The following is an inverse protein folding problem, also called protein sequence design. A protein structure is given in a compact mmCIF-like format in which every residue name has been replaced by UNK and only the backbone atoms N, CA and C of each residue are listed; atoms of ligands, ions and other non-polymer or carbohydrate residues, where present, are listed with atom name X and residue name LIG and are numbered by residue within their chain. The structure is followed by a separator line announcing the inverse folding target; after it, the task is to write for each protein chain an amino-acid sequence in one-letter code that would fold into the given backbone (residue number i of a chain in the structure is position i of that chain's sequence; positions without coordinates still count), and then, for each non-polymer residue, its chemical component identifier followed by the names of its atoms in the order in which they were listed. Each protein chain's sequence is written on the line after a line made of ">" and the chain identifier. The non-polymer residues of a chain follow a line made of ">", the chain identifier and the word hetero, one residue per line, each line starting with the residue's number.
data_IF_341109127713
#
_entry.id   IF_341109127713
#
_cell.length_a   1.000
_cell.length_b   1.000
_cell.length_c   1.000
_cell.angle_alpha   90.00
_cell.angle_beta   90.00
_cell.angle_gamma   90.00
#
_symmetry.space_group_name_H-M   'P 1'
#
loop_
_entity.id
_entity.type
_entity.pdbx_description
1 polymer ?
#
# COMPACT_ATOMS: atom_id res chain seq x y z
N UNK A 1 -11.37 3.71 10.58
CA UNK A 1 -10.18 2.93 9.06
C UNK A 1 -9.83 2.01 9.83
N UNK A 2 -10.04 0.96 9.83
CA UNK A 2 -9.71 -0.39 10.36
C UNK A 2 -10.83 -0.87 9.38
N UNK A 3 -10.25 -1.46 8.05
CA UNK A 3 -11.12 -2.05 7.17
C UNK A 3 -10.23 -2.53 5.79
N UNK A 4 -8.89 -2.04 5.71
CA UNK A 4 -8.15 -2.39 5.04
C UNK A 4 -7.18 -3.49 5.77
N UNK A 5 -6.47 -3.65 7.21
CA UNK A 5 -5.87 -4.46 7.25
C UNK A 5 -6.19 -4.77 8.96
N UNK A 6 -7.64 -4.97 9.70
CA UNK A 6 -7.55 -5.40 10.73
C UNK A 6 -8.44 -7.30 10.20
N UNK A 7 -8.18 -7.20 9.40
CA UNK A 7 -8.52 -8.89 9.01
C UNK A 7 -7.33 -9.62 8.74
N UNK A 8 -6.10 -8.75 9.22
CA UNK A 8 -4.52 -9.50 8.88
C UNK A 8 -3.93 -9.90 9.65
N UNK A 9 -4.45 -9.60 11.13
CA UNK A 9 -3.75 -9.90 12.28
C UNK A 9 -3.94 -11.38 13.13
N UNK A 10 -5.56 -12.14 12.67
CA UNK A 10 -5.57 -13.13 13.49
C UNK A 10 -6.16 -14.26 12.62
N UNK A 11 -5.69 -15.25 11.50
CA UNK A 11 -5.88 -16.23 10.73
C UNK A 11 -4.64 -16.52 10.45
N UNK A 12 -3.07 -16.97 10.70
CA UNK A 12 -2.40 -18.02 10.86
C UNK A 12 -2.42 -18.83 11.75
N UNK A 13 -3.39 -19.78 10.95
CA UNK A 13 -3.42 -21.18 11.25
C UNK A 13 -4.10 -22.44 10.47
N UNK A 14 -3.22 -22.77 9.78
CA UNK A 14 -3.08 -23.98 9.36
C UNK A 14 -4.43 -24.60 8.53
N UNK A 15 -4.74 -24.40 7.56
CA UNK A 15 -5.51 -25.22 6.21
C UNK A 15 -6.01 -24.75 5.25
N UNK A 16 -4.62 -24.88 3.99
CA UNK A 16 -4.44 -24.06 2.56
C UNK A 16 -4.02 -25.42 1.81
N UNK A 17 -4.18 -26.77 1.88
CA UNK A 17 -3.39 -27.23 0.61
C UNK A 17 -4.25 -27.78 -0.22
N UNK A 18 -5.45 -27.84 0.19
CA UNK A 18 -7.05 -28.58 -0.35
C UNK A 18 -7.98 -27.97 -0.78
N UNK A 19 -8.10 -26.64 -0.27
CA UNK A 19 -8.73 -25.73 -0.91
C UNK A 19 -8.88 -24.66 -1.73
N UNK A 20 -7.23 -24.62 -2.21
CA UNK A 20 -7.18 -23.57 -2.91
C UNK A 20 -7.22 -23.41 -4.78
N UNK A 21 -7.54 -24.91 -5.21
CA UNK A 21 -7.66 -25.55 -6.62
C UNK A 21 -9.20 -25.19 -6.95
N UNK A 22 -10.19 -25.27 -5.84
CA UNK A 22 -11.58 -24.93 -6.48
C UNK A 22 -12.03 -23.86 -6.59
N UNK A 23 -11.40 -22.82 -6.45
CA UNK A 23 -12.09 -21.45 -6.40
C UNK A 23 -11.27 -20.78 -7.81
N UNK A 24 -10.31 -20.74 -8.35
CA UNK A 24 -9.70 -20.16 -9.68
C UNK A 24 -10.61 -20.26 -10.27
N UNK A 25 -11.70 -21.19 -10.89
CA UNK A 25 -13.21 -20.85 -11.87
C UNK A 25 -14.09 -19.93 -11.47
N UNK A 26 -14.06 -19.52 -10.35
CA UNK A 26 -15.18 -18.44 -10.03
C UNK A 26 -14.36 -17.19 -9.99
N UNK A 27 -12.89 -17.12 -10.09
CA UNK A 27 -12.74 -15.46 -10.64
C UNK A 27 -12.55 -15.67 -11.81
N UNK A 28 -13.48 -13.77 -11.63
CA UNK A 28 -13.52 -13.37 -13.03
C UNK A 28 -12.04 -12.77 -13.99
N UNK A 29 -12.36 -12.76 -14.91
CA UNK A 29 -10.79 -12.93 -15.57
C UNK A 29 -10.44 -10.70 -15.96
N UNK A 30 -9.07 -10.79 -15.95
CA UNK A 30 -8.31 -9.59 -15.51
C UNK A 30 -9.27 -7.96 -16.61
N UNK A 31 -9.96 -7.47 -16.25
CA UNK A 31 -10.51 -6.72 -17.37
C UNK A 31 -9.28 -6.27 -17.74
N UNK A 32 -8.30 -5.75 -17.57
CA UNK A 32 -7.44 -5.10 -18.20
C UNK A 32 -6.11 -5.60 -18.08
N UNK A 33 -4.34 -5.59 -18.58
CA UNK A 33 -3.42 -5.75 -18.30
C UNK A 33 -3.53 -4.96 -17.05
N UNK A 34 -3.81 -3.50 -17.09
CA UNK A 34 -3.16 -2.77 -16.00
C UNK A 34 -3.82 -3.52 -14.32
N UNK A 35 -4.48 -4.61 -14.25
CA UNK A 35 -5.32 -5.16 -12.93
C UNK A 35 -4.38 -6.10 -12.58
N UNK A 36 -3.67 -5.47 -11.21
CA UNK A 36 -2.75 -6.65 -10.90
C UNK A 36 -3.65 -7.79 -10.79
N UNK A 37 -2.86 -9.10 -10.85
CA UNK A 37 -3.53 -10.19 -10.94
C UNK A 37 -3.31 -11.11 -9.39
N UNK A 38 -2.00 -10.47 -8.59
CA UNK A 38 -1.58 -11.16 -6.93
C UNK A 38 -0.87 -9.85 -6.69
N UNK A 39 -0.81 -9.98 -5.69
CA UNK A 39 0.24 -9.17 -4.95
C UNK A 39 0.97 -10.27 -4.22
N UNK A 40 2.66 -10.17 -4.24
CA UNK A 40 3.40 -10.72 -3.26
C UNK A 40 3.76 -10.00 -1.77
N UNK A 41 4.22 -10.46 -0.99
CA UNK A 41 4.55 -10.11 -0.02
C UNK A 41 5.92 -10.78 0.61
N UNK A 42 7.68 -9.98 0.70
CA UNK A 42 8.17 -10.27 1.39
C UNK A 42 8.36 -9.56 2.84
N UNK A 43 9.00 -10.76 3.36
CA UNK A 43 8.96 -10.38 5.01
C UNK A 43 10.63 -10.23 5.47
N UNK A 44 10.85 -9.73 6.61
CA UNK A 44 12.32 -9.79 6.84
C UNK A 44 13.03 -10.90 7.09
N UNK A 45 12.61 -11.78 7.04
CA UNK A 45 13.43 -13.13 7.08
C UNK A 45 13.39 -14.11 6.38
N UNK A 46 12.98 -13.65 4.81
CA UNK A 46 12.98 -13.85 3.64
C UNK A 46 11.58 -14.88 3.09
N UNK A 47 10.41 -14.60 4.19
CA UNK A 47 9.36 -15.27 3.81
C UNK A 47 8.74 -14.35 2.91
N UNK A 48 8.37 -15.30 1.55
CA UNK A 48 7.20 -14.53 0.74
C UNK A 48 6.24 -15.27 0.96
N UNK A 49 4.75 -14.60 0.27
CA UNK A 49 3.67 -14.43 0.98
C UNK A 49 2.69 -14.07 -0.44
N UNK A 50 2.52 -15.06 -1.45
CA UNK A 50 1.24 -14.67 -2.18
C UNK A 50 0.26 -14.64 -2.09
N UNK A 51 -0.80 -13.29 -1.75
CA UNK A 51 -1.88 -13.11 -1.10
C UNK A 51 -3.08 -13.78 -2.18
N UNK A 52 -2.60 -14.85 -3.47
CA UNK A 52 -3.77 -14.91 -3.82
C UNK A 52 -4.23 -14.17 -4.80
N UNK A 53 -4.39 -14.94 -6.19
CA UNK A 53 -4.98 -14.23 -7.13
C UNK A 53 -6.35 -13.45 -7.10
N UNK A 54 -6.81 -11.80 -7.70
CA UNK A 54 -7.51 -11.19 -7.59
C UNK A 54 -8.04 -11.20 -8.92
N UNK A 55 -7.76 -11.81 -10.01
CA UNK A 55 -8.55 -12.38 -11.07
C UNK A 55 -7.66 -13.14 -12.14
N UNK A 56 -7.99 -13.75 -13.43
CA UNK A 56 -7.26 -14.61 -13.81
C UNK A 56 -6.83 -14.15 -15.22
N UNK A 57 -5.73 -14.22 -15.55
CA UNK A 57 -5.31 -13.43 -16.45
C UNK A 57 -5.25 -14.25 -17.82
N UNK A 58 -6.18 -13.49 -19.09
CA UNK A 58 -6.44 -14.50 -20.09
C UNK A 58 -5.45 -15.19 -21.21
N UNK A 59 -5.66 -15.85 -21.73
CA UNK A 59 -4.12 -16.57 -22.96
C UNK A 59 -2.74 -16.55 -22.35
N UNK A 60 -2.68 -16.62 -20.96
CA UNK A 60 -1.36 -17.32 -20.63
C UNK A 60 -1.65 -18.37 -19.70
N UNK A 61 -0.53 -19.15 -19.66
CA UNK A 61 -0.46 -20.31 -18.49
C UNK A 61 0.29 -19.30 -17.59
N UNK A 62 -0.81 -19.61 -16.10
CA UNK A 62 -0.98 -18.66 -15.20
C UNK A 62 0.88 -18.27 -15.09
N UNK A 63 0.69 -16.72 -14.70
CA UNK A 63 1.93 -15.69 -15.36
C UNK A 63 2.43 -16.36 -13.71
N UNK A 64 3.67 -17.08 -13.38
CA UNK A 64 4.69 -17.15 -12.60
C UNK A 64 4.25 -16.48 -11.33
N UNK A 65 3.78 -16.79 -10.32
CA UNK A 65 3.60 -16.20 -8.82
C UNK A 65 4.52 -15.83 -7.80
N UNK A 66 6.20 -16.76 -8.67
CA UNK A 66 7.03 -16.16 -7.78
C UNK A 66 7.64 -15.10 -7.87
N UNK A 67 7.82 -14.69 -6.74
CA UNK A 67 9.07 -13.34 -6.77
C UNK A 67 9.90 -13.22 -7.56
N UNK A 68 10.31 -11.59 -8.46
CA UNK A 68 11.27 -11.49 -9.56
C UNK A 68 11.08 -9.86 -9.67
N UNK A 69 12.20 -9.43 -9.39
CA UNK A 69 12.72 -8.48 -8.86
C UNK A 69 12.93 -7.50 -10.80
N UNK A 70 13.42 -8.22 -11.70
CA UNK A 70 13.50 -7.77 -12.63
C UNK A 70 13.01 -8.03 -13.95
N UNK A 71 11.63 -8.21 -13.93
CA UNK A 71 10.42 -8.74 -14.43
C UNK A 71 9.95 -7.45 -15.57
N UNK A 72 9.49 -7.16 -16.27
CA UNK A 72 8.62 -6.11 -16.96
C UNK A 72 7.86 -6.37 -16.59
N UNK A 73 6.48 -6.92 -15.82
CA UNK A 73 5.56 -6.97 -15.12
C UNK A 73 5.36 -6.79 -13.78
N UNK A 74 6.14 -6.20 -13.45
CA UNK A 74 5.76 -6.00 -11.46
C UNK A 74 6.25 -4.80 -11.59
N UNK A 75 5.24 -4.29 -10.15
CA UNK A 75 5.74 -2.53 -9.24
C UNK A 75 6.28 -3.53 -8.18
N UNK A 76 7.68 -2.89 -7.47
CA UNK A 76 7.70 -3.67 -6.41
C UNK A 76 8.46 -1.98 -5.38
N UNK A 77 7.29 -2.34 -4.13
CA UNK A 77 7.50 -1.12 -2.72
C UNK A 77 8.25 -1.66 -1.93
N UNK A 78 8.31 -0.78 -1.07
CA UNK A 78 8.65 -0.52 0.30
C UNK A 78 7.05 -0.45 0.72
N UNK A 79 6.73 -1.00 2.07
CA UNK A 79 5.54 -1.24 3.05
C UNK A 79 5.55 0.06 3.33
N UNK A 80 4.85 0.88 3.72
CA UNK A 80 5.19 2.44 4.54
C UNK A 80 5.15 2.54 6.00
N UNK A 81 3.84 1.25 6.54
CA UNK A 81 3.96 1.29 7.69
C UNK A 81 5.03 0.32 8.67
N UNK A 82 5.50 -0.26 7.35
CA UNK A 82 6.63 -1.61 7.95
C UNK A 82 7.54 -1.67 6.88
N UNK A 83 8.78 -0.61 7.02
CA UNK A 83 9.79 -0.74 5.97
C UNK A 83 10.36 -1.67 5.84
N UNK A 84 10.35 -2.20 6.33
CA UNK A 84 11.22 -3.86 6.48
C UNK A 84 10.32 -4.81 5.66
N UNK A 85 9.08 -4.35 5.37
CA UNK A 85 8.36 -5.16 4.42
C UNK A 85 8.80 -4.85 2.51
N UNK A 86 8.64 -6.06 2.00
CA UNK A 86 8.41 -5.53 0.74
C UNK A 86 7.35 -5.93 0.00
N UNK A 87 6.56 -5.07 -1.07
CA UNK A 87 5.37 -5.41 -1.87
C UNK A 87 5.60 -5.63 -3.07
N UNK A 88 5.24 -6.27 -3.93
CA UNK A 88 5.00 -6.64 -5.39
C UNK A 88 4.13 -6.90 -6.10
N UNK A 89 3.76 -5.87 -6.63
CA UNK A 89 1.92 -5.65 -8.19
C UNK A 89 2.54 -6.65 -8.94
N UNK A 90 1.70 -8.15 -9.18
CA UNK A 90 1.99 -8.07 -10.63
C UNK A 90 0.77 -8.46 -11.56
N UNK A 91 1.17 -8.31 -12.31
CA UNK A 91 0.17 -8.06 -13.72
C UNK A 91 0.68 -8.84 -14.85
N UNK A 92 -0.33 -9.35 -15.88
CA UNK A 92 -0.31 -10.05 -16.28
C UNK A 92 0.25 -10.10 -18.14
N UNK A 93 0.70 -8.36 -18.06
CA UNK A 93 1.42 -8.48 -18.97
C UNK A 93 2.64 -7.48 -18.97
N UNK A 94 3.21 -6.96 -20.10
CA UNK A 94 3.98 -5.75 -19.44
C UNK A 94 3.98 -4.43 -19.00
N UNK A 95 4.24 -3.93 -18.15
CA UNK A 95 4.19 -2.49 -17.56
C UNK A 95 5.32 -1.67 -17.43
N UNK A 96 6.60 -1.99 -17.33
CA UNK A 96 7.51 -1.79 -17.28
C UNK A 96 8.59 -2.02 -18.30
N UNK A 97 8.34 -2.06 -19.34
CA UNK A 97 9.44 -2.45 -20.47
C UNK A 97 10.84 -2.08 -20.28
N UNK A 98 11.87 -2.84 -21.04
CA UNK A 98 13.25 -2.50 -20.67
C UNK A 98 13.31 -1.68 -21.19
N UNK A 99 12.81 -0.42 -22.21
CA UNK A 99 13.10 0.42 -22.74
C UNK A 99 12.11 1.80 -22.13
N UNK A 100 11.53 1.61 -20.71
CA UNK A 100 10.61 2.64 -20.56
C UNK A 100 11.81 3.43 -19.53
N UNK A 101 11.51 4.68 -19.64
CA UNK A 101 12.21 5.98 -18.76
C UNK A 101 12.31 5.77 -17.61
N UNK A 102 13.74 6.11 -17.11
CA UNK A 102 13.73 6.21 -15.28
C UNK A 102 13.73 7.39 -14.79
N UNK A 103 13.10 7.20 -13.89
CA UNK A 103 12.31 8.03 -13.12
C UNK A 103 13.36 9.37 -12.35
N UNK A 104 13.07 10.53 -12.62
CA UNK A 104 14.23 11.95 -12.44
C UNK A 104 13.83 12.32 -11.11
N UNK A 105 14.65 12.55 -10.33
CA UNK A 105 14.57 13.09 -8.55
C UNK A 105 13.28 12.42 -8.45
N UNK A 106 12.07 13.82 -7.69
CA UNK A 106 10.86 12.97 -7.10
C UNK A 106 10.05 13.29 -7.62
N UNK A 107 10.03 13.25 -9.58
CA UNK A 107 8.43 12.68 -10.42
C UNK A 107 8.02 11.26 -9.59
N UNK A 108 6.43 11.75 -10.12
CA UNK A 108 5.74 10.68 -9.53
C UNK A 108 5.83 9.23 -10.51
N UNK A 109 6.34 8.49 -10.58
CA UNK A 109 6.39 7.22 -11.26
C UNK A 109 5.66 6.93 -11.72
N UNK A 110 4.49 6.01 -10.25
CA UNK A 110 3.22 5.59 -10.87
C UNK A 110 1.99 5.79 -10.02
N UNK A 111 0.75 5.58 -10.44
CA UNK A 111 -0.31 5.79 -9.63
C UNK A 111 -1.23 4.05 -9.59
N UNK A 112 -1.43 3.80 -8.48
CA UNK A 112 -2.13 2.55 -8.29
C UNK A 112 -3.26 3.13 -7.61
N UNK A 113 -4.84 2.60 -7.98
CA UNK A 113 -5.88 2.71 -7.80
C UNK A 113 -6.94 1.24 -7.79
N UNK A 114 -7.99 1.51 -6.45
CA UNK A 114 -8.55 0.35 -6.27
C UNK A 114 -9.56 0.94 -5.65
N UNK A 115 -10.87 0.08 -5.48
CA UNK A 115 -12.22 0.46 -4.93
C UNK A 115 -12.01 1.11 -3.39
N UNK A 116 -13.13 1.85 -2.88
CA UNK A 116 -12.90 1.70 -1.49
C UNK A 116 -13.32 0.74 -0.49
N UNK A 117 -13.92 -0.19 -1.05
CA UNK A 117 -14.84 -1.41 -0.51
C UNK A 117 -13.94 -2.61 -0.76
N UNK A 118 -12.89 -2.96 -1.26
CA UNK A 118 -11.73 -3.96 -1.60
C UNK A 118 -10.91 -3.44 -1.56
N UNK A 119 -10.01 -4.60 -1.76
CA UNK A 119 -8.71 -4.58 -2.71
C UNK A 119 -8.20 -5.24 -3.94
N UNK A 120 -8.35 -4.15 -5.05
CA UNK A 120 -8.28 -4.85 -6.03
C UNK A 120 -6.97 -3.89 -7.02
N UNK A 121 -5.92 -4.10 -6.77
CA UNK A 121 -5.05 -2.80 -7.13
C UNK A 121 -4.80 -2.90 -9.02
N UNK A 122 -4.89 -1.66 -9.46
CA UNK A 122 -5.35 -0.78 -10.62
C UNK A 122 -3.85 -0.33 -10.92
N UNK A 123 -2.75 -0.88 -11.99
CA UNK A 123 -1.88 0.37 -12.42
C UNK A 123 -2.72 1.45 -13.11
N UNK A 124 -3.08 2.58 -12.76
CA UNK A 124 -4.25 3.25 -13.69
C UNK A 124 -3.16 4.23 -14.03
N UNK A 125 -1.81 4.91 -13.43
CA UNK A 125 -0.83 5.33 -14.49
C UNK A 125 0.75 5.13 -14.20
N UNK A 126 1.23 4.92 -15.09
CA UNK A 126 2.81 4.25 -15.29
C UNK A 126 3.45 5.20 -15.93
N UNK A 127 4.36 6.28 -15.31
CA UNK A 127 5.12 7.21 -15.60
C UNK A 127 6.61 7.21 -16.24
N UNK A 128 7.14 6.24 -15.60
CA UNK A 128 8.47 5.82 -15.36
C UNK A 128 8.60 4.96 -14.70
N UNK A 129 10.10 4.03 -14.86
CA UNK A 129 10.44 3.26 -13.91
C UNK A 129 11.18 3.36 -12.53
N UNK A 130 11.41 2.65 -11.62
CA UNK A 130 12.89 2.87 -10.91
C UNK A 130 13.78 2.42 -11.02
N UNK A 131 15.30 2.88 -11.12
CA UNK A 131 16.30 2.50 -11.70
C UNK A 131 16.30 0.93 -10.98
N UNK A 132 17.22 0.20 -11.38
CA UNK A 132 17.21 -1.23 -10.99
C UNK A 132 17.47 -2.00 -9.63
N UNK A 133 18.02 -1.04 -8.97
CA UNK A 133 18.81 -1.29 -7.52
C UNK A 133 17.49 -0.26 -6.23
N UNK A 134 16.33 0.36 -7.03
CA UNK A 134 15.30 0.69 -6.15
C UNK A 134 13.97 0.63 -6.07
N UNK A 135 13.29 0.59 -4.99
CA UNK A 135 11.91 0.60 -4.76
C UNK A 135 11.02 0.86 -5.02
N UNK A 136 9.85 1.30 -5.81
CA UNK A 136 9.12 2.30 -5.69
C UNK A 136 8.85 2.64 -4.14
N UNK A 137 8.01 3.44 -4.13
CA UNK A 137 7.91 4.38 -2.23
C UNK A 137 6.85 5.04 -2.82
N UNK A 138 6.05 4.79 -1.52
CA UNK A 138 4.13 5.45 -1.31
C UNK A 138 4.32 6.89 -0.94
N UNK A 139 4.16 8.04 -1.55
CA UNK A 139 4.30 9.26 -1.32
C UNK A 139 2.92 9.63 -0.60
N UNK A 140 1.74 8.79 -0.92
CA UNK A 140 0.55 8.96 0.11
C UNK A 140 -0.66 8.59 -0.70
N UNK A 141 -1.56 8.66 -0.63
CA UNK A 141 -3.08 8.61 -1.32
C UNK A 141 -3.81 8.70 -0.96
N UNK A 142 -4.98 9.07 -2.30
CA UNK A 142 -6.30 9.91 -1.95
C UNK A 142 -7.50 9.09 -2.21
N UNK A 143 -9.04 10.02 -1.53
CA UNK A 143 -10.05 8.87 -2.23
C UNK A 143 -10.65 9.76 -3.19
N UNK A 144 -10.74 10.11 -4.28
CA UNK A 144 -11.22 10.42 -5.15
C UNK A 144 -12.39 9.60 -6.25
N UNK A 145 -14.01 9.89 -6.96
CA UNK A 145 -14.76 9.21 -7.10
C UNK A 145 -14.93 7.83 -6.82
N UNK A 146 -14.87 7.56 -5.42
CA UNK A 146 -15.05 6.31 -5.21
C UNK A 146 -14.24 5.34 -5.02
N UNK A 147 -12.77 5.70 -5.10
CA UNK A 147 -11.32 4.97 -4.98
C UNK A 147 -10.44 5.40 -4.80
N UNK A 148 -9.47 4.95 -4.44
CA UNK A 148 -8.08 4.98 -3.40
C UNK A 148 -7.18 5.20 -4.65
N UNK A 149 -6.66 6.48 -4.42
CA UNK A 149 -4.97 6.34 -5.31
C UNK A 149 -4.16 6.87 -4.80
N UNK A 150 -3.22 5.61 -4.97
CA UNK A 150 -1.85 5.43 -4.19
C UNK A 150 -0.65 6.02 -5.39
N UNK A 151 -0.17 6.64 -4.30
CA UNK A 151 1.15 7.97 -5.32
C UNK A 151 2.31 7.26 -4.85
N UNK A 152 3.10 6.73 -6.00
CA UNK A 152 4.78 5.78 -5.99
C UNK A 152 5.32 7.11 -6.85
N UNK A 153 6.95 7.22 -6.04
CA UNK A 153 7.94 7.72 -6.47
C UNK A 153 8.98 6.97 -6.58
N UNK A 154 10.63 6.97 -6.78
CA UNK A 154 11.94 6.30 -6.69
C UNK A 154 12.39 7.31 -6.03
N UNK A 155 12.05 8.43 -5.33
CA UNK A 155 13.13 8.73 -4.17
C UNK A 155 12.04 9.62 -3.28
N UNK A 156 12.19 9.61 -2.11
CA UNK A 156 11.82 10.02 -0.82
C UNK A 156 12.53 10.38 0.09
N UNK A 157 12.37 11.90 -0.09
CA UNK A 157 13.32 12.28 0.88
C UNK A 157 13.46 11.74 2.54
N UNK A 158 14.77 11.48 3.33
CA UNK A 158 14.57 11.20 4.89
C UNK A 158 14.37 12.68 5.58
N UNK A 159 12.96 12.39 6.52
CA UNK A 159 13.29 12.93 7.78
C UNK A 159 14.71 13.80 8.44
N UNK A 160 14.63 14.54 8.73
CA UNK A 160 15.58 15.23 9.03
C UNK A 160 16.00 14.84 10.46
N UNK A 161 14.79 15.08 11.28
CA UNK A 161 15.05 14.63 12.71
C UNK A 161 14.07 13.61 13.30
N UNK A 162 14.30 13.13 14.55
CA UNK A 162 13.12 12.76 15.34
C UNK A 162 12.35 13.80 15.20
N UNK A 163 10.37 13.20 15.51
CA UNK A 163 9.37 14.29 15.50
C UNK A 163 9.13 14.93 14.39
N UNK A 164 10.02 15.40 13.31
CA UNK A 164 9.93 15.73 12.07
C UNK A 164 8.33 15.35 11.76
N UNK A 165 7.87 16.53 11.00
CA UNK A 165 6.17 16.50 10.40
C UNK A 165 6.49 15.63 8.88
N UNK A 166 6.32 14.92 9.54
CA UNK A 166 6.28 13.25 8.58
C UNK A 166 4.99 12.87 7.19
N UNK A 167 4.11 13.61 7.67
CA UNK A 167 2.85 13.61 6.91
C UNK A 167 1.25 14.27 7.01
N UNK A 168 0.72 14.67 6.16
CA UNK A 168 -0.25 15.59 6.66
C UNK A 168 -1.52 14.38 6.39
N UNK A 169 -2.50 14.42 6.93
CA UNK A 169 -3.99 13.53 7.11
C UNK A 169 -5.09 14.77 6.79
N UNK A 170 -5.20 14.60 5.70
CA UNK A 170 -6.85 15.64 5.01
C UNK A 170 -7.90 14.73 5.15
N UNK A 171 -9.11 15.29 6.20
CA UNK A 171 -9.83 14.73 6.89
C UNK A 171 -11.36 15.30 6.19
N UNK A 172 -12.59 14.77 6.18
CA UNK A 172 -14.19 15.15 5.99
C UNK A 172 -14.52 14.83 7.66
N UNK A 173 -15.46 15.66 7.46
CA UNK A 173 -16.90 15.44 8.25
C UNK A 173 -17.27 14.44 7.71
N UNK A 174 -18.03 13.02 8.28
CA UNK A 174 -18.80 12.12 8.62
C UNK A 174 -19.74 12.01 9.71
N UNK A 175 -21.23 11.92 9.41
CA UNK A 175 -21.80 11.38 10.69
C UNK A 175 -22.09 9.60 10.49
N UNK A 176 -21.17 9.33 11.66
CA UNK A 176 -21.61 7.83 11.95
C UNK A 176 -23.10 7.21 11.63
N UNK A 177 -23.05 6.19 11.53
CA UNK A 177 -24.59 5.67 11.87
C UNK A 177 -25.35 5.90 13.32
N UNK A 178 -25.01 6.43 14.39
CA UNK A 178 -25.58 6.90 15.47
C UNK A 178 -25.64 8.08 15.54
N UNK A 179 -25.15 9.46 14.31
CA UNK A 179 -25.76 10.79 14.00
C UNK A 179 -24.25 11.60 14.63
N UNK A 180 -23.61 10.78 15.23
CA UNK A 180 -22.41 11.45 15.79
C UNK A 180 -21.11 11.88 15.00
N UNK A 181 -20.80 13.18 14.99
CA UNK A 181 -19.88 13.78 14.13
C UNK A 181 -18.48 12.69 14.19
N UNK A 182 -17.89 12.12 13.13
CA UNK A 182 -16.87 11.43 12.61
C UNK A 182 -16.29 11.70 11.36
N UNK A 183 -14.31 11.64 11.73
CA UNK A 183 -13.83 12.06 10.52
C UNK A 183 -13.55 10.96 9.46
N UNK A 184 -13.80 10.93 8.55
CA UNK A 184 -13.64 10.07 7.26
C UNK A 184 -11.87 10.73 6.68
N UNK A 185 -10.93 10.11 6.39
CA UNK A 185 -9.92 10.46 6.48
C UNK A 185 -9.73 10.38 4.66
N UNK A 186 -9.62 11.42 3.75
CA UNK A 186 -9.93 11.70 2.32
C UNK A 186 -8.29 11.57 2.00
N UNK A 187 -7.58 12.19 2.15
CA UNK A 187 -6.15 12.17 1.64
C UNK A 187 -5.10 12.03 3.15
N UNK A 188 -3.71 10.98 2.40
CA UNK A 188 -3.05 11.40 3.48
C UNK A 188 -1.44 11.60 2.10
N UNK A 189 -0.89 12.63 2.75
CA UNK A 189 0.29 13.34 1.73
C UNK A 189 1.57 12.81 2.80
N UNK A 190 2.45 12.00 2.18
CA UNK A 190 3.91 11.92 2.95
C UNK A 190 5.07 12.73 2.61
N UNK A 191 5.65 13.40 3.58
CA UNK A 191 6.23 14.52 3.33
C UNK A 191 7.67 14.31 3.14
N UNK A 192 8.27 13.01 4.13
CA UNK A 192 9.04 12.19 4.33
C UNK A 192 9.40 11.08 4.67
N UNK A 193 10.58 10.19 4.86
CA UNK A 193 10.35 8.65 5.47
C UNK A 193 10.83 8.89 6.97
N UNK A 194 10.47 8.34 8.06
CA UNK A 194 11.48 8.46 8.89
C UNK A 194 12.56 8.21 8.96
N UNK A 195 13.31 8.41 9.56
CA UNK A 195 14.48 7.29 9.89
C UNK A 195 14.42 5.96 10.41
N UNK A 196 15.24 5.22 10.51
CA UNK A 196 15.77 3.78 11.28
C UNK A 196 14.42 3.90 12.43
N UNK A 197 14.11 2.88 13.16
CA UNK A 197 13.38 2.84 14.06
C UNK A 197 12.36 3.56 14.44
N UNK A 198 12.05 4.22 14.03
CA UNK A 198 10.69 5.54 13.44
C UNK A 198 10.04 5.72 12.75
N UNK A 199 8.31 5.54 12.97
CA UNK A 199 7.52 5.24 12.05
C UNK A 199 6.97 6.90 12.07
N UNK A 200 6.20 6.66 10.61
CA UNK A 200 5.19 7.96 10.61
C UNK A 200 3.63 7.42 10.95
N UNK A 201 2.74 8.07 11.66
CA UNK A 201 1.48 7.26 12.31
C UNK A 201 0.51 7.97 11.17
N UNK A 202 0.23 6.36 10.58
CA UNK A 202 -1.35 6.49 9.75
C UNK A 202 -2.25 6.81 9.84
N UNK A 203 -2.82 6.38 11.16
CA UNK A 203 -4.10 6.68 12.31
C UNK A 203 -4.16 7.81 12.51
N UNK A 204 -5.55 8.17 12.50
CA UNK A 204 -5.89 9.34 13.32
C UNK A 204 -6.54 8.64 14.88
N UNK A 205 -5.66 8.98 15.49
CA UNK A 205 -5.53 9.22 17.27
C UNK A 205 -6.63 10.31 17.92
N UNK A 206 -7.17 9.78 19.35
CA UNK A 206 -7.58 10.32 20.24
C UNK A 206 -7.62 11.96 19.87
N UNK A 207 -5.86 12.40 20.25
CA UNK A 207 -6.30 13.71 20.36
C UNK A 207 -6.12 14.47 18.72
N UNK A 208 -5.84 13.17 17.89
CA UNK A 208 -6.31 14.46 16.57
C UNK A 208 -7.51 14.76 16.38
N UNK A 209 -8.40 13.55 16.48
CA UNK A 209 -9.64 13.40 16.95
C UNK A 209 -10.10 15.10 17.83
N UNK A 210 -9.49 14.98 18.92
CA UNK A 210 -10.19 15.88 20.06
C UNK A 210 -9.75 17.51 19.04
N UNK A 211 -8.66 17.77 18.46
CA UNK A 211 -7.97 18.75 17.86
C UNK A 211 -8.97 18.91 16.88
N UNK A 212 -9.11 18.06 16.10
CA UNK A 212 -10.11 18.67 14.79
C UNK A 212 -11.37 19.14 15.45
N UNK A 213 -12.00 18.73 16.14
CA UNK A 213 -13.28 19.12 16.81
C UNK A 213 -13.25 20.37 17.71
N UNK A 214 -12.04 20.69 18.13
CA UNK A 214 -12.13 22.06 18.87
C UNK A 214 -11.57 23.02 17.80
N UNK A 215 -10.84 22.76 16.58
CA UNK A 215 -10.38 23.93 15.56
C UNK A 215 -11.38 24.11 14.01
N UNK A 216 -12.11 23.07 13.97
CA UNK A 216 -12.59 23.05 12.60
C UNK A 216 -11.55 23.06 11.66
N UNK A 217 -10.44 22.42 12.03
CA UNK A 217 -9.63 22.03 10.87
C UNK A 217 -10.05 20.96 9.64
N UNK A 218 -9.22 20.94 8.48
CA UNK A 218 -9.45 20.02 7.59
C UNK A 218 -8.60 18.84 7.27
N UNK A 219 -7.25 18.98 8.44
CA UNK A 219 -6.13 18.71 8.32
C UNK A 219 -5.50 18.46 9.54
N UNK A 220 -4.60 16.93 9.80
CA UNK A 220 -3.75 16.79 11.00
C UNK A 220 -2.31 16.84 10.48
N UNK A 221 -1.67 17.08 11.28
CA UNK A 221 -0.15 17.04 10.89
C UNK A 221 0.43 15.71 11.83
N UNK A 222 1.70 15.11 11.40
CA UNK A 222 1.73 13.66 11.69
C UNK A 222 3.42 13.94 11.57
N UNK A 223 3.90 13.17 12.82
CA UNK A 223 5.19 13.10 12.82
C UNK A 223 6.23 11.96 13.48
N UNK A 224 7.34 11.79 12.98
CA UNK A 224 7.80 10.51 13.24
C UNK A 224 8.01 10.47 14.74
N UNK A 225 7.57 9.24 15.14
CA UNK A 225 7.52 8.57 16.69
C UNK A 225 8.16 7.10 16.22
N UNK A 226 8.72 7.02 17.67
CA UNK A 226 9.88 5.68 18.14
C UNK A 226 8.38 4.94 17.64
N UNK A 227 9.03 3.63 17.32
CA UNK A 227 8.02 2.25 17.03
C UNK A 227 8.22 1.72 18.42
N UNK A 228 6.83 1.75 19.27
CA UNK A 228 7.01 1.07 20.20
C UNK A 228 7.13 -0.67 19.87
N UNK A 229 8.52 -1.18 20.33
CA UNK A 229 8.11 -2.52 20.46
C UNK A 229 6.82 -2.86 21.37
N UNK A 230 5.70 -2.95 21.11
CA UNK A 230 4.97 -4.44 21.50
C UNK A 230 5.62 -5.57 21.96
N UNK A 231 6.38 -6.19 22.99
CA UNK A 231 6.49 -6.81 23.48
C UNK A 231 6.25 -8.23 23.11
N UNK A 232 7.07 -8.93 22.84
CA UNK A 232 6.57 -10.61 22.72
C UNK A 232 6.25 -10.98 21.49
N UNK A 233 6.67 -10.83 20.61
CA UNK A 233 6.73 -11.87 19.22
C UNK A 233 7.35 -13.72 20.11
N UNK A 234 6.05 -13.80 20.52
CA UNK A 234 6.27 -15.63 20.97
C UNK A 234 6.72 -16.30 19.37
N UNK A 235 7.72 -16.79 19.40
CA UNK A 235 8.21 -17.37 18.94
C UNK A 235 7.56 -19.03 18.97
N UNK A 236 7.35 -19.34 17.99
CA UNK A 236 7.29 -21.26 18.31
C UNK A 236 6.85 -21.37 16.87
#
# INVERSE_FOLDING_TARGET
>A
MDLCWNYFSVYITFLTSVLAQNSISSLSDCRSHQHAYTTLMRYPDGLEVDEGPYCRCLNMDQPESNWGLDNNNVLTWQHYERAHWTVQYRFCGPKFPSNFRECEGRERAAVVQTETTGWHPHLHVNRCRCPKNKLYQLMGWKKENGQWNYFYSCLKDQCKEKNSTCARITVVEEKNDDGEDSFGVIEMQLLCACGEGLLCPAKLQDYDRAHLRQTGASFVEKKCESIKQTGKEKTR
#
